data_IF_288435575172
#
_entry.id   IF_288435575172
#
_cell.length_a   1.000
_cell.length_b   1.000
_cell.length_c   1.000
_cell.angle_alpha   90.00
_cell.angle_beta   90.00
_cell.angle_gamma   90.00
#
_symmetry.space_group_name_H-M   'P 1'
#
loop_
_entity.id
_entity.type
_entity.pdbx_description
1 polymer ?
#
# COMPACT_ATOMS: atom_id res chain seq x y z
N UNK A 1 -42.83 -38.01 -25.06
CA UNK A 1 -42.62 -38.00 -23.75
C UNK A 1 -41.05 -38.87 -23.73
N UNK A 2 -39.92 -37.38 -23.69
CA UNK A 2 -38.96 -38.16 -23.91
C UNK A 2 -38.27 -37.85 -22.19
N UNK A 3 -37.93 -38.67 -21.97
CA UNK A 3 -37.06 -38.17 -20.28
C UNK A 3 -35.79 -37.94 -20.63
N UNK A 4 -35.70 -36.20 -20.74
CA UNK A 4 -33.97 -36.16 -20.59
C UNK A 4 -33.49 -36.00 -19.22
N UNK A 5 -33.01 -37.67 -19.25
CA UNK A 5 -31.94 -37.76 -17.97
C UNK A 5 -30.69 -37.80 -19.18
N UNK A 6 -29.92 -36.32 -19.19
CA UNK A 6 -28.29 -36.27 -19.42
C UNK A 6 -28.12 -34.81 -19.42
N UNK A 7 -27.03 -34.78 -18.50
CA UNK A 7 -25.79 -33.85 -18.41
C UNK A 7 -26.99 -32.47 -17.12
N UNK A 8 -27.01 -32.47 -16.59
CA UNK A 8 -26.87 -31.46 -15.39
C UNK A 8 -25.04 -31.83 -15.78
N UNK A 9 -24.27 -30.86 -16.77
CA UNK A 9 -22.91 -31.00 -16.48
C UNK A 9 -22.96 -30.06 -14.85
N UNK A 10 -22.11 -31.10 -14.01
CA UNK A 10 -21.20 -30.61 -12.97
C UNK A 10 -20.15 -29.75 -13.67
N UNK A 11 -20.55 -28.47 -13.69
CA UNK A 11 -19.15 -27.74 -13.93
C UNK A 11 -18.34 -27.79 -12.63
N UNK A 12 -17.60 -29.24 -12.55
CA UNK A 12 -16.21 -29.00 -11.32
C UNK A 12 -15.57 -27.75 -11.83
N UNK A 13 -15.76 -26.58 -11.02
CA UNK A 13 -14.97 -25.34 -10.84
C UNK A 13 -13.63 -26.25 -10.35
N UNK A 14 -12.68 -26.16 -11.65
CA UNK A 14 -11.45 -26.46 -10.47
C UNK A 14 -10.82 -26.23 -9.25
N UNK A 15 -10.17 -26.43 -8.26
CA UNK A 15 -9.53 -26.35 -7.12
C UNK A 15 -8.60 -25.00 -7.50
N UNK A 16 -9.58 -24.10 -7.68
CA UNK A 16 -8.34 -22.60 -7.92
C UNK A 16 -7.91 -22.56 -6.50
N UNK A 17 -6.09 -22.92 -6.67
CA UNK A 17 -5.52 -22.15 -5.21
C UNK A 17 -5.60 -20.87 -5.60
N UNK A 18 -6.46 -20.33 -5.05
CA UNK A 18 -6.77 -18.80 -4.48
C UNK A 18 -5.26 -18.33 -3.48
N UNK A 19 -4.28 -18.70 -4.18
CA UNK A 19 -2.90 -18.45 -3.96
C UNK A 19 -2.69 -16.54 -4.28
N UNK A 20 -4.26 -15.95 -4.19
CA UNK A 20 -4.43 -14.73 -3.79
C UNK A 20 -3.43 -14.40 -3.01
N UNK A 21 -1.88 -14.14 -3.20
CA UNK A 21 -1.09 -13.38 -2.40
C UNK A 21 -1.83 -12.02 -2.39
N UNK A 22 -2.48 -11.56 -1.16
CA UNK A 22 -2.61 -10.26 -1.07
C UNK A 22 -0.95 -10.12 -0.74
N UNK A 23 -0.38 -9.55 -1.17
CA UNK A 23 0.97 -9.06 -0.96
C UNK A 23 0.41 -7.79 -0.83
N UNK A 24 0.14 -7.44 0.49
CA UNK A 24 -0.12 -6.43 1.27
C UNK A 24 0.93 -5.47 0.95
N UNK A 25 1.21 -4.69 -0.12
CA UNK A 25 2.17 -3.97 -0.61
C UNK A 25 2.25 -2.62 0.00
N UNK A 26 2.76 -2.77 1.24
CA UNK A 26 3.02 -1.85 2.30
C UNK A 26 3.47 -0.48 1.58
N UNK A 27 3.22 0.06 0.40
CA UNK A 27 3.69 1.14 -0.46
C UNK A 27 3.46 2.30 0.48
N UNK A 28 4.53 3.42 0.58
CA UNK A 28 4.15 4.27 1.40
C UNK A 28 4.87 5.87 0.47
N UNK A 29 4.43 7.21 0.13
CA UNK A 29 5.50 7.42 -0.19
C UNK A 29 4.94 8.86 0.74
N UNK A 30 6.27 9.52 0.80
CA UNK A 30 6.49 10.53 1.46
C UNK A 30 6.86 12.30 0.29
N UNK A 31 5.50 13.20 0.54
CA UNK A 31 5.92 14.23 0.10
C UNK A 31 6.37 15.51 0.73
N UNK A 32 7.04 16.50 -0.01
CA UNK A 32 7.70 17.54 0.67
C UNK A 32 6.81 18.28 0.32
N UNK A 33 6.27 19.37 1.17
CA UNK A 33 5.27 20.54 0.06
C UNK A 33 6.34 21.61 1.22
N UNK A 34 7.33 22.59 0.56
CA UNK A 34 8.52 23.13 0.85
C UNK A 34 8.89 22.34 2.47
N UNK A 35 8.63 23.22 3.52
CA UNK A 35 9.36 22.52 4.90
C UNK A 35 7.79 21.60 5.39
N UNK A 36 7.26 21.03 4.88
CA UNK A 36 6.11 20.31 5.12
C UNK A 36 5.77 19.06 4.75
N UNK A 37 5.96 18.29 5.53
CA UNK A 37 6.03 16.82 5.33
C UNK A 37 4.65 15.81 4.98
N UNK A 38 4.09 15.61 4.04
CA UNK A 38 2.95 15.41 4.15
C UNK A 38 2.94 13.47 3.43
N UNK A 39 2.66 12.37 4.36
CA UNK A 39 2.78 11.31 4.31
C UNK A 39 1.10 10.59 3.89
N UNK A 40 1.35 9.53 2.82
CA UNK A 40 0.28 8.75 2.50
C UNK A 40 1.38 7.38 2.30
N UNK A 41 0.75 6.42 3.52
CA UNK A 41 0.87 5.26 3.51
C UNK A 41 -0.65 4.38 3.78
N UNK A 42 -0.25 2.83 3.00
CA UNK A 42 -1.23 1.80 3.57
C UNK A 42 -0.76 0.88 4.75
N UNK A 43 -0.11 1.50 5.55
CA UNK A 43 0.81 0.85 7.02
C UNK A 43 0.64 2.28 7.65
N UNK A 44 0.39 2.01 9.29
CA UNK A 44 -0.09 3.02 10.13
C UNK A 44 1.44 2.43 10.33
N UNK A 45 2.09 1.57 10.50
CA UNK A 45 3.36 1.54 11.71
C UNK A 45 4.45 1.77 10.36
N UNK A 46 4.27 2.16 9.10
CA UNK A 46 5.00 2.71 7.89
C UNK A 46 4.59 4.31 7.65
N UNK A 47 3.58 4.29 7.98
CA UNK A 47 2.73 5.98 8.35
C UNK A 47 3.50 6.29 9.09
N UNK A 48 4.08 6.55 10.46
CA UNK A 48 4.40 6.95 11.72
C UNK A 48 6.30 6.85 11.30
N UNK A 49 6.82 5.85 10.70
CA UNK A 49 8.25 6.17 10.35
C UNK A 49 8.16 6.69 9.20
N UNK A 50 7.65 6.81 8.38
CA UNK A 50 7.71 8.17 7.11
C UNK A 50 7.74 9.53 8.04
N UNK A 51 6.49 9.51 8.70
CA UNK A 51 6.18 10.89 9.10
C UNK A 51 7.29 11.48 10.05
N UNK A 52 7.96 10.57 10.75
CA UNK A 52 9.37 11.08 11.65
C UNK A 52 10.56 11.17 10.93
N UNK A 53 10.74 10.66 10.10
CA UNK A 53 11.60 11.08 8.90
C UNK A 53 11.54 12.23 8.24
N UNK A 54 10.35 12.21 7.74
CA UNK A 54 9.94 13.34 7.02
C UNK A 54 10.35 15.02 7.85
N UNK A 55 9.63 14.87 9.39
CA UNK A 55 10.01 16.20 10.00
C UNK A 55 11.43 15.99 10.59
N UNK A 56 12.03 15.22 10.87
CA UNK A 56 13.58 15.42 11.37
C UNK A 56 14.57 15.62 9.64
N UNK A 57 14.07 15.32 8.74
CA UNK A 57 14.79 16.25 7.70
C UNK A 57 13.87 17.09 6.94
N UNK A 58 12.71 17.81 7.54
CA UNK A 58 12.32 19.08 7.58
C UNK A 58 12.98 20.37 8.60
N UNK A 59 13.10 19.43 9.91
CA UNK A 59 13.84 20.68 11.12
C UNK A 59 15.18 20.87 10.59
N UNK A 60 15.88 19.43 10.08
CA UNK A 60 17.47 19.87 9.58
C UNK A 60 17.67 20.77 8.68
N UNK A 61 16.86 20.44 7.74
CA UNK A 61 16.53 21.55 6.42
C UNK A 61 16.45 22.83 7.05
N UNK A 62 15.66 23.48 7.73
CA UNK A 62 15.98 24.44 8.05
C UNK A 62 16.14 25.00 9.25
N UNK A 63 17.01 24.09 10.25
CA UNK A 63 18.28 24.26 11.17
C UNK A 63 19.38 24.74 10.00
N UNK A 64 19.61 23.88 8.73
CA UNK A 64 21.15 23.86 8.31
C UNK A 64 20.66 25.28 7.21
N UNK A 65 19.56 25.74 6.75
CA UNK A 65 19.42 26.91 5.96
C UNK A 65 20.22 28.36 6.33
N UNK A 66 19.80 28.66 7.67
CA UNK A 66 20.60 29.46 8.43
C UNK A 66 22.27 29.77 8.00
N UNK A 67 22.58 28.68 8.36
CA UNK A 67 24.19 28.33 8.60
C UNK A 67 25.08 28.45 7.19
N UNK A 68 24.59 27.77 5.94
CA UNK A 68 24.89 28.14 4.78
C UNK A 68 24.79 29.87 4.47
N UNK A 69 23.40 29.87 5.00
CA UNK A 69 23.02 31.65 4.48
C UNK A 69 23.89 33.02 4.68
#
# INVERSE_FOLDING_TARGET
MFTALSSRETVRMPPGHQNERRTDTKAGGLILIGPVPIVISSDRTLAWILLAGGIVTAVTLWLLLPVFL
#
